data_IF_435619821421
#
_entry.id   IF_435619821421
#
_cell.length_a   1.000
_cell.length_b   1.000
_cell.length_c   1.000
_cell.angle_alpha   90.00
_cell.angle_beta   90.00
_cell.angle_gamma   90.00
#
_symmetry.space_group_name_H-M   'P 1'
#
loop_
_entity.id
_entity.type
_entity.pdbx_description
1 polymer ?
#
# COMPACT_ATOMS: atom_id res chain seq x y z
N UNK A 1 -8.71 20.81 1.54
CA UNK A 1 -8.37 20.84 2.76
C UNK A 1 -8.91 19.76 3.15
N UNK A 2 -7.39 18.63 3.69
CA UNK A 2 -7.40 17.44 4.10
C UNK A 2 -8.43 16.67 5.66
N UNK A 3 -9.40 15.70 5.25
CA UNK A 3 -10.06 15.40 6.24
C UNK A 3 -8.97 14.70 7.15
N UNK A 4 -9.11 15.26 8.27
CA UNK A 4 -8.15 14.47 9.21
C UNK A 4 -8.26 13.25 9.98
N UNK A 5 -9.76 13.59 10.39
CA UNK A 5 -10.56 12.05 10.66
C UNK A 5 -10.19 10.97 10.21
N UNK A 6 -10.97 11.19 8.70
CA UNK A 6 -10.61 9.68 7.76
C UNK A 6 -9.67 8.85 7.59
N UNK A 7 -8.29 10.47 7.16
CA UNK A 7 -7.31 10.05 7.11
C UNK A 7 -6.51 9.05 8.12
N UNK A 8 -6.97 9.88 9.67
CA UNK A 8 -6.21 8.71 10.72
C UNK A 8 -6.83 7.45 10.45
N UNK A 9 -7.78 7.52 10.31
CA UNK A 9 -8.64 5.76 10.53
C UNK A 9 -8.72 5.25 9.21
N UNK A 10 -8.26 5.93 7.98
CA UNK A 10 -7.30 4.98 6.90
C UNK A 10 -5.86 4.33 6.99
N UNK A 11 -5.17 5.40 8.21
CA UNK A 11 -3.80 4.94 8.37
C UNK A 11 -3.90 3.82 9.41
N UNK A 12 -5.13 4.16 9.91
CA UNK A 12 -5.05 2.63 11.44
C UNK A 12 -5.67 1.64 10.84
N UNK A 13 -6.10 1.42 9.54
CA UNK A 13 -6.45 0.34 8.61
C UNK A 13 -5.31 -0.24 8.00
N UNK A 14 -4.84 0.50 7.46
CA UNK A 14 -3.18 0.34 6.71
C UNK A 14 -2.38 -0.47 7.97
N UNK A 15 -1.89 0.10 8.75
CA UNK A 15 -1.69 -0.43 10.07
C UNK A 15 -1.98 -1.76 10.61
N UNK A 16 -3.33 -1.51 10.53
CA UNK A 16 -3.79 -3.49 11.05
C UNK A 16 -3.87 -4.11 9.78
N UNK A 17 -3.59 -3.93 8.88
CA UNK A 17 -3.56 -4.85 7.86
C UNK A 17 -1.88 -5.28 7.67
N UNK A 18 -1.05 -4.19 7.82
CA UNK A 18 0.24 -4.60 7.86
C UNK A 18 0.79 -5.54 8.83
N UNK A 19 -0.07 -5.48 10.22
CA UNK A 19 0.53 -6.18 11.09
C UNK A 19 -0.40 -7.58 11.14
N UNK A 20 -1.18 -7.90 9.85
CA UNK A 20 -1.84 -8.94 9.85
C UNK A 20 -0.63 -9.64 8.85
N UNK A 21 -0.49 -9.31 8.10
CA UNK A 21 0.43 -9.80 7.04
C UNK A 21 2.23 -10.04 7.79
N UNK A 22 2.43 -9.24 8.90
CA UNK A 22 3.87 -9.32 9.88
C UNK A 22 3.35 -10.78 10.43
N UNK A 23 2.06 -10.94 11.16
CA UNK A 23 2.32 -12.04 12.29
C UNK A 23 1.96 -13.19 11.40
N UNK A 24 2.03 -13.74 10.08
CA UNK A 24 1.20 -14.46 9.18
C UNK A 24 2.37 -14.87 8.19
N UNK A 25 3.56 -14.00 8.23
CA UNK A 25 4.54 -14.17 6.84
C UNK A 25 5.43 -14.92 7.80
N UNK A 26 6.45 -16.21 6.96
CA UNK A 26 7.19 -17.00 7.78
C UNK A 26 8.39 -16.32 7.90
N UNK A 27 9.66 -16.96 7.91
CA UNK A 27 10.66 -16.70 8.19
C UNK A 27 11.51 -16.80 6.60
N UNK A 28 10.95 -17.55 5.58
CA UNK A 28 11.52 -17.78 4.62
C UNK A 28 10.68 -18.01 3.70
N UNK A 29 10.97 -17.74 2.59
CA UNK A 29 10.11 -17.73 0.89
C UNK A 29 9.63 -19.53 1.07
N UNK A 30 10.72 -20.02 1.17
CA UNK A 30 9.85 -21.88 1.42
C UNK A 30 9.02 -21.90 1.92
N UNK A 31 8.62 -21.42 3.15
CA UNK A 31 8.08 -22.06 4.00
C UNK A 31 6.68 -21.49 3.90
N UNK A 32 6.55 -20.12 3.24
CA UNK A 32 5.54 -19.29 2.35
C UNK A 32 4.88 -20.51 1.42
N UNK A 33 5.88 -20.35 0.61
CA UNK A 33 5.50 -21.49 -0.40
C UNK A 33 4.80 -22.85 0.11
N UNK A 34 5.17 -23.64 0.34
CA UNK A 34 4.69 -24.97 1.83
C UNK A 34 3.38 -24.85 2.45
N UNK A 35 3.27 -23.47 2.96
CA UNK A 35 2.03 -23.34 3.77
C UNK A 35 1.25 -22.33 3.11
N UNK A 36 -0.01 -22.97 1.99
CA UNK A 36 -1.10 -22.36 1.39
C UNK A 36 -2.08 -21.63 2.47
N UNK A 37 -2.43 -21.76 3.44
CA UNK A 37 -3.00 -21.09 4.47
C UNK A 37 -2.06 -19.74 4.23
N UNK A 38 -0.63 -19.70 5.23
CA UNK A 38 -0.26 -18.34 5.37
C UNK A 38 0.01 -17.81 3.89
N UNK A 39 0.13 -18.13 2.59
CA UNK A 39 0.13 -17.62 1.14
C UNK A 39 -1.31 -16.80 1.02
N UNK A 40 -2.43 -17.74 1.31
CA UNK A 40 -3.39 -16.81 1.26
C UNK A 40 -3.48 -15.89 2.12
N UNK A 41 -3.64 -15.80 3.25
CA UNK A 41 -3.84 -14.70 4.21
C UNK A 41 -2.86 -13.60 4.02
N UNK A 42 -1.55 -13.52 3.44
CA UNK A 42 -0.16 -12.89 3.33
C UNK A 42 -0.91 -12.18 2.20
N UNK A 43 -1.17 -12.70 1.07
CA UNK A 43 -1.50 -12.43 -0.12
C UNK A 43 -2.76 -11.22 -0.11
N UNK A 44 -3.50 -11.79 0.41
CA UNK A 44 -5.15 -11.08 0.49
C UNK A 44 -5.03 -9.84 1.26
N UNK A 45 -3.91 -10.09 2.70
CA UNK A 45 -4.15 -8.52 3.71
C UNK A 45 -2.64 -7.48 2.53
N UNK A 46 -1.54 -8.17 1.93
CA UNK A 46 -0.98 -7.26 0.91
C UNK A 46 -1.78 -6.60 0.31
N UNK A 47 -3.11 -7.57 -0.49
CA UNK A 47 -3.76 -6.61 -1.56
C UNK A 47 -4.39 -5.41 -0.70
N UNK A 48 -4.91 -5.47 0.14
CA UNK A 48 -5.50 -4.43 0.89
C UNK A 48 -5.12 -3.40 1.53
N UNK A 49 -3.53 -3.99 1.64
CA UNK A 49 -2.89 -2.83 2.12
C UNK A 49 -2.37 -2.00 1.03
N UNK A 50 -2.57 -2.42 -0.05
CA UNK A 50 -2.22 -1.36 -1.54
C UNK A 50 -3.81 -0.89 -1.48
N UNK A 51 -4.29 -1.38 -1.97
CA UNK A 51 -6.43 -0.85 -2.08
C UNK A 51 -6.76 0.46 -0.48
N UNK A 52 -5.75 0.04 0.43
CA UNK A 52 -6.23 1.38 1.66
C UNK A 52 -5.00 2.60 0.98
N UNK A 53 -3.75 1.75 0.62
CA UNK A 53 -3.07 3.52 0.05
C UNK A 53 -3.54 4.15 -0.94
N UNK A 54 -4.43 3.22 -1.74
CA UNK A 54 -4.73 3.99 -2.99
C UNK A 54 -5.93 4.76 -2.56
N UNK A 55 -6.88 4.29 -1.61
CA UNK A 55 -7.56 4.79 -0.89
C UNK A 55 -7.92 6.29 -0.77
N UNK A 56 -6.37 6.05 0.33
CA UNK A 56 -5.46 7.51 0.85
C UNK A 56 -5.47 8.29 -0.19
N UNK A 57 -4.95 7.78 -1.08
CA UNK A 57 -4.36 9.20 -2.65
C UNK A 57 -5.45 9.37 -3.44
N UNK A 58 -6.50 8.62 -3.17
CA UNK A 58 -7.56 9.09 -3.53
C UNK A 58 -8.06 10.51 -2.91
N UNK A 59 -8.44 10.23 -1.77
CA UNK A 59 -9.03 11.11 -1.06
C UNK A 59 -7.91 12.73 -0.70
N UNK A 60 -6.87 12.37 -0.70
CA UNK A 60 -5.97 13.63 -0.77
C UNK A 60 -5.86 14.20 -2.19
N UNK A 61 -5.99 13.73 -3.18
CA UNK A 61 -6.14 14.23 -4.82
C UNK A 61 -7.17 14.96 -4.67
N UNK A 62 -8.82 14.09 -4.27
CA UNK A 62 -10.10 15.58 -3.74
C UNK A 62 -10.22 16.48 -3.51
N UNK A 63 -9.14 16.30 -2.79
CA UNK A 63 -9.30 17.13 -1.19
C UNK A 63 -8.56 17.89 -1.75
N UNK A 64 -7.15 18.02 -2.20
CA UNK A 64 -6.41 19.13 -2.68
C UNK A 64 -6.84 19.81 -4.24
N UNK A 65 -8.17 18.95 -4.77
CA UNK A 65 -8.58 19.25 -5.87
C UNK A 65 -7.70 18.99 -7.30
N UNK A 66 -6.46 18.38 -7.11
CA UNK A 66 -5.53 17.74 -8.20
C UNK A 66 -6.68 16.98 -8.86
N UNK A 67 -5.58 17.23 -10.42
CA UNK A 67 -6.07 16.44 -11.50
C UNK A 67 -6.79 14.69 -11.02
N UNK A 68 -7.37 14.53 -11.30
CA UNK A 68 -7.91 13.05 -11.13
C UNK A 68 -6.86 11.96 -11.77
N UNK A 69 -6.45 10.46 -11.19
CA UNK A 69 -5.93 9.67 -11.68
C UNK A 69 -7.12 8.95 -12.26
N UNK A 70 -6.34 8.17 -13.16
CA UNK A 70 -7.13 7.24 -14.73
C UNK A 70 -7.08 5.62 -13.60
N UNK A 71 -5.87 5.07 -12.75
CA UNK A 71 -5.76 4.26 -12.77
C UNK A 71 -4.86 4.00 -11.37
N UNK A 72 -4.67 3.37 -10.22
CA UNK A 72 -3.62 3.09 -8.90
C UNK A 72 -2.96 3.50 -9.24
N UNK A 73 -2.26 3.51 -10.16
CA UNK A 73 -0.56 3.26 -10.54
C UNK A 73 -0.43 4.75 -10.56
N UNK A 74 -1.61 5.58 -11.22
CA UNK A 74 -1.67 6.95 -11.54
C UNK A 74 -1.55 8.57 -10.00
N UNK A 75 -2.46 7.35 -9.11
CA UNK A 75 -2.66 7.82 -7.93
C UNK A 75 -1.94 8.05 -7.21
N UNK A 76 -0.88 7.44 -7.36
CA UNK A 76 1.17 7.48 -6.69
C UNK A 76 1.55 7.99 -7.39
N UNK A 77 1.63 8.12 -8.73
CA UNK A 77 2.23 9.86 -9.43
C UNK A 77 1.81 10.60 -8.90
N UNK A 78 0.40 10.76 -8.54
CA UNK A 78 -0.32 12.34 -8.08
C UNK A 78 0.67 12.67 -7.08
N UNK A 79 0.45 11.98 -6.12
CA UNK A 79 1.33 12.20 -4.96
C UNK A 79 2.45 12.68 -5.15
N UNK A 80 3.59 11.65 -5.72
CA UNK A 80 4.75 12.51 -6.30
C UNK A 80 4.89 13.33 -6.12
N UNK A 81 4.39 13.85 -7.59
CA UNK A 81 4.08 14.69 -8.39
C UNK A 81 4.01 16.21 -7.32
N UNK A 82 2.91 15.82 -6.20
CA UNK A 82 2.59 17.07 -5.60
C UNK A 82 3.67 17.31 -4.11
N UNK A 83 4.52 16.14 -4.10
CA UNK A 83 5.66 16.05 -2.98
C UNK A 83 5.17 15.65 -1.94
N UNK A 84 4.00 14.82 -1.78
CA UNK A 84 3.37 14.31 -0.61
C UNK A 84 4.31 12.93 -0.16
N UNK A 85 4.76 12.16 -1.24
CA UNK A 85 5.98 11.12 -1.20
C UNK A 85 6.70 11.24 -2.09
N UNK A 86 7.73 10.21 -1.86
CA UNK A 86 9.47 10.31 -2.88
C UNK A 86 8.99 9.71 -3.93
N UNK A 87 10.01 9.24 -4.68
CA UNK A 87 10.06 9.03 -6.02
C UNK A 87 10.23 7.58 -6.09
N UNK A 88 11.02 6.89 -4.70
CA UNK A 88 11.14 5.97 -4.67
C UNK A 88 9.79 5.18 -4.10
N UNK A 89 8.98 5.98 -2.60
CA UNK A 89 7.48 5.23 -2.20
C UNK A 89 6.87 4.89 -3.42
N UNK A 90 6.48 6.03 -4.32
CA UNK A 90 6.00 6.00 -5.62
C UNK A 90 5.99 4.76 -6.25
N UNK A 91 7.49 4.47 -7.21
CA UNK A 91 7.93 3.13 -7.34
C UNK A 91 7.56 1.74 -7.09
N UNK A 92 7.47 2.05 -5.93
CA UNK A 92 6.91 0.47 -4.70
C UNK A 92 5.95 0.14 -4.90
N UNK A 93 4.92 1.25 -4.62
CA UNK A 93 3.77 1.28 -4.33
C UNK A 93 3.14 0.72 -5.83
N UNK A 94 3.81 1.55 -6.71
CA UNK A 94 3.38 0.92 -8.63
C UNK A 94 3.72 -0.36 -8.21
N UNK A 95 5.09 -1.02 -8.38
CA UNK A 95 4.83 -2.46 -8.14
C UNK A 95 4.26 -3.65 -7.18
N UNK A 96 3.38 -2.38 -6.28
CA UNK A 96 2.81 -3.36 -5.61
C UNK A 96 1.30 -3.80 -5.85
N UNK A 97 0.74 -2.87 -6.93
CA UNK A 97 -0.52 -2.65 -7.75
C UNK A 97 -0.17 -3.72 -8.88
N UNK A 98 0.66 -4.52 -9.27
CA UNK A 98 0.66 -5.28 -10.01
C UNK A 98 0.74 -6.97 -9.17
N UNK A 99 1.30 -6.45 -7.94
CA UNK A 99 0.57 -7.99 -7.19
C UNK A 99 -0.64 -8.02 -6.68
N UNK A 100 -1.57 -6.91 -5.91
CA UNK A 100 -2.49 -6.77 -6.00
C UNK A 100 -3.30 -7.10 -6.85
N UNK A 101 -3.36 -6.71 -8.63
CA UNK A 101 -4.15 -7.35 -9.70
C UNK A 101 -3.84 -8.42 -9.93
N UNK A 102 -2.76 -9.64 -9.12
CA UNK A 102 -2.87 -10.24 -9.59
C UNK A 102 -4.16 -11.13 -8.30
N UNK A 103 -3.93 -10.85 -7.42
CA UNK A 103 -4.81 -11.49 -6.19
C UNK A 103 -5.94 -11.16 -6.60
N UNK A 104 -6.38 -9.75 -6.56
CA UNK A 104 -7.73 -9.47 -7.06
C UNK A 104 -8.19 -10.23 -8.24
N UNK A 105 -7.83 -10.46 -9.12
CA UNK A 105 -8.19 -11.51 -9.85
C UNK A 105 -8.66 -12.55 -10.59
N UNK A 106 -7.10 -12.88 -9.33
CA UNK A 106 -7.36 -14.68 -9.08
C UNK A 106 -6.95 -15.32 -10.81
N UNK A 107 -6.34 -14.37 -11.62
CA UNK A 107 -5.55 -14.78 -12.87
C UNK A 107 -4.33 -16.29 -13.14
N UNK A 108 -3.86 -16.02 -12.47
CA UNK A 108 -2.80 -16.66 -12.13
C UNK A 108 -2.28 -17.09 -10.77
N UNK A 109 -1.08 -18.21 -10.56
CA UNK A 109 -0.68 -17.97 -9.05
C UNK A 109 0.26 -17.08 -8.90
N UNK A 110 -0.16 -16.95 -7.71
CA UNK A 110 0.74 -15.80 -6.72
C UNK A 110 2.02 -16.36 -7.37
N UNK A 111 2.91 -15.45 -7.69
CA UNK A 111 4.72 -15.65 -7.42
C UNK A 111 4.78 -15.60 -5.60
N UNK A 112 5.25 -16.43 -5.15
CA UNK A 112 5.39 -17.04 -3.97
C UNK A 112 6.92 -15.74 -3.66
N UNK A 113 7.59 -15.66 -4.47
CA UNK A 113 8.81 -14.62 -4.00
C UNK A 113 8.30 -13.39 -3.60
N UNK A 114 7.46 -13.13 -4.95
CA UNK A 114 7.34 -11.67 -5.29
C UNK A 114 6.66 -11.00 -3.63
N UNK A 115 5.64 -12.52 -3.35
CA UNK A 115 4.41 -11.85 -1.83
C UNK A 115 5.30 -12.14 -0.99
N UNK A 116 6.84 -12.59 -0.84
CA UNK A 116 7.54 -13.07 0.14
C UNK A 116 8.26 -11.33 0.49
N UNK A 117 8.69 -10.81 -0.63
CA UNK A 117 9.15 -9.72 -0.96
C UNK A 117 8.49 -8.63 -0.47
N UNK A 118 7.49 -8.54 -1.12
CA UNK A 118 6.17 -7.70 -0.69
C UNK A 118 6.14 -7.50 0.83
N UNK A 119 5.67 -8.65 1.50
CA UNK A 119 5.50 -8.87 2.78
C UNK A 119 6.81 -8.56 4.05
N UNK A 120 7.87 -8.61 3.32
CA UNK A 120 8.81 -8.41 4.13
C UNK A 120 9.54 -6.82 3.89
N UNK A 121 9.90 -6.76 2.50
CA UNK A 121 10.75 -5.46 2.39
C UNK A 121 9.90 -4.67 1.91
N UNK A 122 9.02 -4.70 1.48
CA UNK A 122 7.61 -3.93 0.55
C UNK A 122 6.97 -3.45 1.77
N UNK A 123 7.11 -4.33 3.19
CA UNK A 123 5.92 -3.35 4.54
C UNK A 123 6.85 -1.99 4.90
N UNK A 124 8.20 -2.09 4.35
CA UNK A 124 9.10 -1.20 4.83
C UNK A 124 8.57 0.37 4.41
N UNK A 125 8.14 -0.20 2.81
CA UNK A 125 7.84 0.94 1.76
C UNK A 125 6.74 1.38 2.39
N UNK A 126 5.27 0.49 3.06
CA UNK A 126 4.03 0.80 3.30
C UNK A 126 4.33 1.90 4.47
N UNK A 127 5.43 1.54 5.45
CA UNK A 127 5.55 2.48 6.68
C UNK A 127 5.96 3.50 6.36
N UNK A 128 6.81 3.86 5.16
CA UNK A 128 7.15 5.10 4.84
C UNK A 128 6.02 5.85 3.94
N UNK A 129 5.06 4.95 3.71
CA UNK A 129 4.55 5.89 2.68
C UNK A 129 3.23 6.44 3.62
N UNK A 130 3.21 5.89 5.12
CA UNK A 130 2.36 6.54 5.73
C UNK A 130 2.47 7.44 6.64
N UNK A 131 4.08 7.35 6.88
CA UNK A 131 4.82 8.57 7.62
C UNK A 131 4.79 9.53 6.94
N UNK A 132 4.81 9.47 5.56
CA UNK A 132 4.92 10.72 4.10
C UNK A 132 3.83 11.28 4.24
N UNK A 133 2.52 10.51 4.07
CA UNK A 133 1.21 10.99 4.13
C UNK A 133 0.82 11.72 5.89
N UNK A 134 1.50 11.09 7.27
CA UNK A 134 1.19 11.87 8.36
C UNK A 134 1.49 13.01 8.19
N UNK A 135 3.39 12.89 7.45
CA UNK A 135 3.48 14.33 7.58
C UNK A 135 3.41 15.79 6.61
N UNK A 136 2.43 15.22 6.02
CA UNK A 136 1.88 15.93 4.42
C UNK A 136 0.67 16.71 5.33
N UNK A 137 -0.13 15.78 5.91
CA UNK A 137 -1.77 16.12 6.65
C UNK A 137 -1.16 17.16 7.98
N UNK A 138 0.00 16.97 8.72
CA UNK A 138 0.10 17.68 9.99
C UNK A 138 0.88 18.73 9.55
N UNK A 139 1.12 19.46 7.98
CA UNK A 139 1.93 20.99 7.59
C UNK A 139 0.77 21.70 8.04
N UNK A 140 1.50 23.00 8.42
CA UNK A 140 0.02 23.85 8.53
C UNK A 140 -0.13 24.39 7.27
N UNK A 141 -1.37 25.11 7.14
CA UNK A 141 -1.66 25.26 5.86
C UNK A 141 -1.24 26.79 5.55
N UNK A 142 -0.50 27.32 4.19
CA UNK A 142 -0.02 28.16 3.74
C UNK A 142 -0.55 29.64 3.95
#
# INVERSE_FOLDING_TARGET
>A
MVNRSLLAAKLAELQDRMDRVRSHTPAAAGQLKSDRDALDIVSFNLMLCVQVCADIASHLIADERWPSARSLAESFTRLEQHGVISAASAAALKQAVGLRNVVAHGYAQVDVEACFRAATTGLLELNEFARHVSQWATKPSP
#
